data_IF_226615936150
#
_entry.id   IF_226615936150
#
_cell.length_a   1.000
_cell.length_b   1.000
_cell.length_c   1.000
_cell.angle_alpha   90.00
_cell.angle_beta   90.00
_cell.angle_gamma   90.00
#
_symmetry.space_group_name_H-M   'P 1'
#
loop_
_entity.id
_entity.type
_entity.pdbx_description
1 polymer ?
#
# COMPACT_ATOMS: atom_id res chain seq x y z
N UNK A 1 0.86 -6.47 6.31
CA UNK A 1 0.46 -7.90 7.08
C UNK A 1 -0.44 -8.03 8.21
N UNK A 2 -0.99 -7.03 8.81
CA UNK A 2 -2.25 -6.87 10.18
C UNK A 2 -3.29 -7.39 8.97
N UNK A 3 -3.62 -6.61 7.98
CA UNK A 3 -4.65 -7.19 6.84
C UNK A 3 -4.93 -8.54 6.67
N UNK A 4 -3.62 -8.85 6.18
CA UNK A 4 -3.51 -11.04 5.89
C UNK A 4 -3.84 -11.15 6.81
N UNK A 5 -2.95 -11.16 8.17
CA UNK A 5 -3.37 -11.31 8.94
C UNK A 5 -5.29 -11.68 9.43
N UNK A 6 -5.54 -10.28 9.45
CA UNK A 6 -7.25 -10.52 9.24
C UNK A 6 -8.11 -11.62 8.75
N UNK A 7 -7.57 -10.87 7.62
CA UNK A 7 -8.48 -12.18 6.39
C UNK A 7 -8.24 -13.66 6.09
N UNK A 8 -7.34 -13.84 6.89
CA UNK A 8 -6.72 -15.30 6.67
C UNK A 8 -7.19 -15.95 7.87
N UNK A 9 -7.53 -15.26 9.32
CA UNK A 9 -8.02 -15.61 10.22
C UNK A 9 -9.65 -15.73 10.19
N UNK A 10 -10.24 -15.09 9.01
CA UNK A 10 -11.78 -15.48 8.92
C UNK A 10 -11.86 -16.15 8.10
N UNK A 11 -11.10 -16.04 6.90
CA UNK A 11 -10.81 -17.46 5.80
C UNK A 11 -10.50 -18.83 6.25
N UNK A 12 -9.72 -19.15 7.54
CA UNK A 12 -9.31 -20.56 8.32
C UNK A 12 -11.26 -20.60 8.35
N UNK A 13 -11.63 -19.47 9.67
CA UNK A 13 -12.90 -20.09 10.18
C UNK A 13 -14.36 -20.42 9.10
N UNK A 14 -14.06 -19.57 8.08
CA UNK A 14 -15.04 -19.79 7.04
C UNK A 14 -14.90 -21.13 6.47
N UNK A 15 -13.32 -21.80 6.20
CA UNK A 15 -13.31 -23.03 6.07
C UNK A 15 -13.89 -23.79 6.72
N UNK A 16 -13.63 -23.95 7.80
CA UNK A 16 -14.00 -24.78 8.73
C UNK A 16 -15.36 -24.89 8.75
N UNK A 17 -16.08 -23.95 8.31
CA UNK A 17 -17.60 -23.89 8.54
C UNK A 17 -18.12 -24.63 7.22
N UNK A 18 -17.65 -24.26 6.19
CA UNK A 18 -17.91 -24.59 5.07
C UNK A 18 -17.84 -25.91 4.58
N UNK A 19 -16.45 -26.71 5.39
CA UNK A 19 -16.32 -28.13 5.22
C UNK A 19 -17.02 -28.98 6.36
N UNK A 20 -17.56 -28.39 7.45
CA UNK A 20 -18.52 -29.20 8.15
C UNK A 20 -19.96 -29.08 7.94
N UNK A 21 -20.28 -28.41 6.74
CA UNK A 21 -21.54 -28.51 6.05
C UNK A 21 -21.31 -29.49 4.82
N UNK A 22 -20.30 -29.66 4.26
CA UNK A 22 -20.24 -29.90 2.91
C UNK A 22 -18.69 -31.09 2.98
N UNK A 23 -19.30 -32.36 3.51
CA UNK A 23 -18.26 -33.49 4.19
C UNK A 23 -17.20 -33.88 3.01
N UNK A 24 -18.11 -34.14 1.62
CA UNK A 24 -17.39 -34.17 0.36
C UNK A 24 -16.14 -33.63 0.07
N UNK A 25 -15.98 -32.32 0.94
CA UNK A 25 -15.01 -31.50 0.30
C UNK A 25 -13.82 -31.03 1.45
N UNK A 26 -14.05 -32.28 2.65
CA UNK A 26 -12.89 -31.90 3.51
C UNK A 26 -11.38 -31.99 3.11
N UNK A 27 -10.71 -31.30 3.49
CA UNK A 27 -9.45 -30.71 3.46
C UNK A 27 -9.16 -30.14 2.29
N UNK A 28 -9.96 -29.01 1.54
CA UNK A 28 -10.25 -28.43 0.28
C UNK A 28 -9.82 -26.86 0.73
N UNK A 29 -10.91 -26.78 1.71
CA UNK A 29 -11.19 -25.50 2.08
C UNK A 29 -10.21 -24.88 2.97
N UNK A 30 -10.12 -25.76 4.12
CA UNK A 30 -8.74 -25.48 5.22
C UNK A 30 -7.40 -24.95 4.70
N UNK A 31 -7.43 -26.33 3.41
CA UNK A 31 -6.14 -26.33 3.05
C UNK A 31 -5.55 -24.84 1.96
N UNK A 32 -6.86 -24.38 1.14
CA UNK A 32 -6.80 -22.91 0.47
C UNK A 32 -6.75 -21.84 1.24
N UNK A 33 -7.63 -21.64 2.54
CA UNK A 33 -7.61 -21.13 3.91
C UNK A 33 -6.36 -20.50 4.31
N UNK A 34 -5.01 -21.68 4.67
CA UNK A 34 -3.89 -21.77 5.01
C UNK A 34 -2.65 -21.55 3.84
N UNK A 35 -2.82 -21.58 2.77
CA UNK A 35 -2.20 -21.16 1.55
C UNK A 35 -2.50 -19.68 1.21
N UNK A 36 -3.42 -18.93 1.81
CA UNK A 36 -3.48 -18.04 1.56
C UNK A 36 -2.52 -16.89 1.35
N UNK A 37 -2.99 -15.95 0.72
CA UNK A 37 -1.71 -15.04 1.34
C UNK A 37 -2.43 -13.52 0.09
N UNK A 38 -2.46 -12.34 0.88
CA UNK A 38 -3.20 -10.98 0.25
C UNK A 38 -2.14 -10.88 -0.97
N UNK A 39 -3.25 -10.69 -1.97
CA UNK A 39 -2.21 -10.54 -3.18
C UNK A 39 -1.39 -8.96 -3.53
N UNK A 40 -0.47 -9.02 -4.39
CA UNK A 40 -0.48 -7.69 -4.71
C UNK A 40 -0.94 -7.01 -6.26
N UNK A 41 -1.18 -6.05 -6.22
CA UNK A 41 -1.16 -5.87 -8.06
C UNK A 41 -0.12 -5.34 -8.42
N UNK A 42 0.50 -5.82 -9.73
CA UNK A 42 1.81 -5.20 -10.04
C UNK A 42 1.14 -4.35 -10.84
N UNK A 43 1.34 -3.24 -10.85
CA UNK A 43 0.67 -1.85 -11.87
C UNK A 43 2.02 -1.60 -12.67
N UNK A 44 3.28 -1.82 -12.53
CA UNK A 44 4.03 -2.02 -13.59
C UNK A 44 4.49 -2.89 -14.52
N UNK A 45 3.51 -3.86 -14.56
CA UNK A 45 3.34 -5.04 -15.41
C UNK A 45 3.14 -4.20 -16.67
N UNK A 46 4.30 -5.10 -17.49
CA UNK A 46 3.61 -5.65 -18.92
C UNK A 46 2.44 -5.38 -19.68
N UNK A 47 1.78 -5.69 -19.12
CA UNK A 47 0.39 -5.60 -20.07
C UNK A 47 -0.89 -4.51 -19.48
N UNK A 48 -0.09 -3.85 -18.62
CA UNK A 48 -1.13 -2.62 -17.71
C UNK A 48 -1.30 -1.59 -18.94
N UNK A 49 -0.59 -1.10 -19.54
CA UNK A 49 -0.24 -0.45 -20.90
C UNK A 49 -1.58 -0.40 -21.46
N UNK A 50 -2.10 -1.50 -21.95
CA UNK A 50 -2.71 -2.09 -22.74
C UNK A 50 -4.26 -2.37 -22.45
N UNK A 51 -4.32 -3.46 -20.95
CA UNK A 51 -5.29 -3.88 -20.48
C UNK A 51 -5.85 -2.55 -19.43
N UNK A 52 -4.86 -2.04 -18.74
CA UNK A 52 -5.50 -1.62 -17.43
C UNK A 52 -5.55 -2.10 -16.48
N UNK A 53 -6.10 -1.79 -15.67
CA UNK A 53 -6.48 -2.42 -14.22
C UNK A 53 -7.39 -4.16 -14.69
N UNK A 54 -7.19 -4.60 -14.06
CA UNK A 54 -8.07 -6.10 -13.58
C UNK A 54 -9.45 -5.52 -13.44
N UNK A 55 -10.15 -6.21 -13.61
CA UNK A 55 -11.79 -6.15 -13.75
C UNK A 55 -12.25 -6.49 -12.20
N UNK A 56 -11.69 -7.46 -11.26
CA UNK A 56 -11.94 -7.71 -10.28
C UNK A 56 -11.63 -6.36 -9.40
N UNK A 57 -10.84 -5.27 -10.20
CA UNK A 57 -10.53 -4.13 -8.82
C UNK A 57 -11.36 -2.88 -9.12
N UNK A 58 -12.68 -3.20 -9.92
CA UNK A 58 -13.28 -2.07 -10.12
C UNK A 58 -14.81 -2.27 -10.27
N UNK A 59 -15.15 -3.70 -10.78
CA UNK A 59 -16.40 -4.50 -11.33
C UNK A 59 -17.36 -4.42 -10.18
N UNK A 60 -18.22 -4.04 -9.98
CA UNK A 60 -19.05 -3.92 -8.46
C UNK A 60 -19.67 -5.10 -7.79
N UNK A 61 -19.64 -6.48 -8.33
CA UNK A 61 -19.67 -8.03 -8.74
C UNK A 61 -18.89 -8.41 -9.67
N UNK A 62 -18.77 -9.77 -8.45
CA UNK A 62 -17.57 -10.76 -8.59
C UNK A 62 -18.11 -12.23 -9.15
N UNK A 63 -18.16 -13.06 -9.99
CA UNK A 63 -18.66 -14.58 -10.02
C UNK A 63 -17.42 -15.12 -8.88
N UNK A 64 -17.59 -15.73 -8.02
CA UNK A 64 -17.13 -16.74 -7.24
C UNK A 64 -17.58 -18.39 -7.04
N UNK A 65 -16.75 -19.07 -6.77
CA UNK A 65 -17.02 -20.48 -6.48
C UNK A 65 -17.25 -20.72 -5.25
N UNK A 66 -18.57 -20.84 -5.04
CA UNK A 66 -19.14 -21.42 -3.48
C UNK A 66 -18.73 -22.97 -3.13
N UNK A 67 -19.27 -23.60 -1.82
CA UNK A 67 -19.14 -24.53 -1.86
C UNK A 67 -19.80 -25.78 -2.43
N UNK A 68 -19.94 -26.56 -2.97
CA UNK A 68 -20.36 -27.63 -3.86
C UNK A 68 -19.95 -27.50 -5.51
N UNK A 69 -19.00 -26.47 -5.71
CA UNK A 69 -18.68 -26.06 -6.88
C UNK A 69 -20.01 -25.05 -7.66
N UNK A 70 -20.85 -24.63 -6.67
CA UNK A 70 -21.71 -23.61 -7.40
C UNK A 70 -20.87 -22.69 -7.67
N UNK A 71 -20.99 -21.80 -9.10
CA UNK A 71 -20.96 -20.18 -9.39
C UNK A 71 -22.07 -19.50 -8.40
N UNK A 72 -21.71 -18.52 -7.77
CA UNK A 72 -22.63 -17.01 -7.50
C UNK A 72 -22.27 -16.19 -7.76
N UNK A 73 -23.00 -15.27 -7.89
CA UNK A 73 -22.60 -13.04 -8.22
C UNK A 73 -22.44 -13.07 -6.76
N UNK A 74 -21.43 -12.09 -6.03
CA UNK A 74 -21.81 -11.51 -4.82
C UNK A 74 -21.33 -9.89 -5.40
N UNK A 75 -21.33 -9.28 -4.24
CA UNK A 75 -20.74 -7.64 -4.12
C UNK A 75 -19.50 -8.18 -4.09
N UNK A 76 -18.61 -6.92 -4.92
CA UNK A 76 -17.79 -7.35 -5.11
C UNK A 76 -16.83 -6.19 -3.43
N UNK A 77 -15.95 -6.62 -2.52
CA UNK A 77 -15.58 -5.70 -1.67
C UNK A 77 -14.38 -5.06 -1.49
N UNK A 78 -13.59 -5.90 -3.06
CA UNK A 78 -12.35 -5.08 -3.70
C UNK A 78 -13.00 -3.21 -4.67
N UNK A 79 -14.05 -3.43 -4.90
CA UNK A 79 -14.33 -2.32 -5.84
C UNK A 79 -14.58 -1.60 -4.93
N UNK A 80 -15.28 -1.01 -3.70
CA UNK A 80 -15.22 0.14 -3.22
C UNK A 80 -15.27 -0.44 -1.60
N UNK A 81 -15.21 0.54 -0.53
CA UNK A 81 -15.81 0.32 0.95
C UNK A 81 -17.25 1.19 1.37
N UNK A 82 -18.33 0.51 1.88
CA UNK A 82 -19.06 1.70 2.05
C UNK A 82 -19.42 1.65 4.14
N UNK A 83 -19.44 2.87 4.15
CA UNK A 83 -19.35 3.31 5.90
C UNK A 83 -20.86 2.62 6.35
N UNK A 84 -20.78 1.66 7.04
CA UNK A 84 -21.51 1.03 8.11
C UNK A 84 -21.83 2.50 8.99
N UNK A 85 -23.09 2.77 8.65
CA UNK A 85 -23.39 3.64 10.22
C UNK A 85 -23.86 5.12 9.66
N UNK A 86 -23.12 5.01 8.11
CA UNK A 86 -22.56 6.45 7.95
C UNK A 86 -21.72 7.03 7.59
N UNK A 87 -21.21 8.02 7.48
CA UNK A 87 -20.24 8.70 6.93
C UNK A 87 -19.50 9.56 7.83
N UNK A 88 -18.48 9.32 8.86
CA UNK A 88 -17.64 9.66 10.10
C UNK A 88 -17.68 11.10 9.85
N UNK A 89 -18.08 12.12 11.62
CA UNK A 89 -18.19 13.04 11.27
C UNK A 89 -17.55 13.84 11.32
N UNK A 90 -16.25 13.76 11.19
CA UNK A 90 -14.46 14.73 11.17
C UNK A 90 -14.06 14.42 9.89
N UNK A 91 -15.12 13.69 8.75
CA UNK A 91 -14.44 13.96 7.59
C UNK A 91 -14.76 15.67 6.49
N UNK A 92 -13.72 15.74 5.90
CA UNK A 92 -14.14 17.23 5.20
C UNK A 92 -14.01 17.03 4.42
N UNK A 93 -14.52 17.87 3.41
CA UNK A 93 -14.80 18.36 1.91
C UNK A 93 -13.09 18.62 1.34
N UNK A 94 -12.33 18.18 0.36
CA UNK A 94 -10.96 18.58 -0.23
C UNK A 94 -11.32 19.04 -1.78
N UNK A 95 -10.93 20.55 -1.89
CA UNK A 95 -10.67 21.17 -2.78
C UNK A 95 -9.48 20.64 -3.55
N UNK A 96 -9.26 20.59 -4.64
CA UNK A 96 -7.94 20.14 -5.74
C UNK A 96 -7.79 21.68 -6.34
N UNK A 97 -6.56 22.85 -5.66
CA UNK A 97 -6.70 24.17 -6.20
C UNK A 97 -6.26 23.53 -7.59
N UNK A 98 -5.88 23.13 -8.30
CA UNK A 98 -5.17 22.70 -9.05
C UNK A 98 -6.35 22.15 -10.03
N UNK A 99 -6.95 21.50 -9.84
CA UNK A 99 -8.39 21.14 -11.11
C UNK A 99 -9.41 22.00 -10.56
N UNK A 100 -10.06 22.69 -9.35
CA UNK A 100 -10.90 23.12 -8.92
C UNK A 100 -12.21 22.54 -8.48
N UNK A 101 -11.14 20.98 -8.51
CA UNK A 101 -12.43 19.83 -8.43
C UNK A 101 -13.07 19.56 -6.38
N UNK A 102 -13.99 19.50 -6.32
CA UNK A 102 -14.36 19.06 -4.76
C UNK A 102 -14.66 17.64 -4.34
N UNK A 103 -13.63 17.13 -3.43
CA UNK A 103 -13.99 15.51 -3.27
C UNK A 103 -14.56 15.98 -1.83
N UNK A 104 -16.29 15.56 -2.38
CA UNK A 104 -16.98 15.90 -0.78
C UNK A 104 -16.90 14.73 0.13
N UNK A 105 -15.97 14.41 0.79
CA UNK A 105 -15.87 13.18 1.86
C UNK A 105 -16.86 13.12 2.92
N UNK A 106 -17.14 14.32 3.18
CA UNK A 106 -18.54 15.19 4.52
C UNK A 106 -20.02 13.97 3.91
N UNK A 107 -19.95 13.59 2.27
CA UNK A 107 -21.19 13.25 2.32
C UNK A 107 -21.39 11.73 1.12
N UNK A 108 -20.26 11.74 0.93
CA UNK A 108 -19.84 10.16 0.31
C UNK A 108 -19.81 8.96 1.09
N UNK A 109 -21.33 8.20 1.24
CA UNK A 109 -21.37 7.15 1.87
C UNK A 109 -20.60 5.81 1.03
N UNK A 110 -19.53 5.64 0.33
CA UNK A 110 -18.70 4.74 0.18
C UNK A 110 -17.43 5.56 -0.86
N UNK A 111 -16.43 4.62 -0.92
CA UNK A 111 -15.33 5.26 -1.59
C UNK A 111 -15.23 5.46 -2.87
N UNK A 112 -14.43 6.44 -3.72
CA UNK A 112 -15.04 6.86 -5.14
C UNK A 112 -13.30 6.48 -5.44
N UNK A 113 -13.30 6.71 -6.91
CA UNK A 113 -12.19 7.23 -7.86
C UNK A 113 -12.62 7.82 -9.13
N UNK A 114 -12.56 8.92 -9.35
CA UNK A 114 -12.47 9.60 -10.31
C UNK A 114 -14.05 10.25 -10.44
N UNK A 115 -14.93 10.55 -9.18
CA UNK A 115 -15.97 10.83 -9.14
C UNK A 115 -16.31 12.62 -9.23
N UNK A 116 -16.97 12.57 -10.31
CA UNK A 116 -17.91 14.01 -10.45
C UNK A 116 -17.79 14.51 -9.11
N UNK A 117 -17.23 15.99 -9.21
CA UNK A 117 -17.12 17.17 -8.04
C UNK A 117 -18.90 17.49 -8.32
N UNK A 118 -19.41 15.89 -7.11
CA UNK A 118 -20.45 16.70 -6.28
C UNK A 118 -21.05 15.95 -5.10
N UNK A 119 -21.76 16.42 -4.18
CA UNK A 119 -22.25 15.46 -3.00
C UNK A 119 -22.80 14.27 -3.32
N UNK A 120 -23.15 13.92 -4.60
CA UNK A 120 -24.24 12.51 -4.80
C UNK A 120 -23.29 11.76 -6.33
N UNK A 121 -22.48 11.99 -6.36
CA UNK A 121 -21.70 11.14 -7.71
C UNK A 121 -22.58 9.29 -7.49
N UNK A 122 -23.03 9.14 -8.90
CA UNK A 122 -23.61 8.04 -9.14
C UNK A 122 -22.52 6.72 -8.76
N UNK A 123 -21.45 7.64 -9.43
CA UNK A 123 -20.41 6.33 -9.11
C UNK A 123 -18.83 6.81 -9.42
N UNK A 124 -17.57 5.52 -9.55
CA UNK A 124 -16.45 6.12 -9.40
C UNK A 124 -16.50 5.89 -11.07
N UNK A 125 -15.57 7.00 -12.07
CA UNK A 125 -15.42 6.88 -13.36
C UNK A 125 -14.77 6.14 -13.61
N UNK A 126 -14.37 4.92 -14.11
CA UNK A 126 -13.78 3.84 -14.08
C UNK A 126 -13.17 4.38 -15.26
N UNK A 127 -13.38 4.23 -16.89
CA UNK A 127 -13.17 4.69 -17.69
C UNK A 127 -12.07 5.61 -17.91
N UNK A 128 -11.99 6.76 -16.99
CA UNK A 128 -11.36 7.56 -16.62
C UNK A 128 -10.25 7.29 -15.65
N UNK A 129 -10.28 6.11 -15.15
CA UNK A 129 -9.26 5.67 -14.39
C UNK A 129 -8.36 5.07 -15.12
N UNK A 130 -9.01 4.12 -16.07
CA UNK A 130 -8.13 3.24 -16.84
C UNK A 130 -7.95 4.18 -17.96
N UNK A 131 -8.26 4.93 -18.27
CA UNK A 131 -7.42 6.17 -19.34
C UNK A 131 -6.34 6.08 -18.80
N UNK A 132 -6.37 7.33 -17.53
CA UNK A 132 -4.94 7.34 -16.69
C UNK A 132 -4.24 6.80 -16.37
N UNK A 133 -4.56 5.34 -15.33
CA UNK A 133 -3.27 4.68 -15.76
C UNK A 133 -2.84 4.22 -16.63
N UNK A 134 -3.23 3.88 -17.95
CA UNK A 134 -2.77 3.07 -18.81
C UNK A 134 -1.84 4.16 -19.50
N UNK A 135 -1.80 5.88 -19.40
CA UNK A 135 -1.02 6.45 -19.90
C UNK A 135 -0.29 6.67 -19.05
N UNK A 136 -0.14 7.01 -17.95
CA UNK A 136 0.63 6.59 -16.63
C UNK A 136 1.50 5.41 -16.84
N UNK A 137 1.21 4.30 -16.84
CA UNK A 137 1.90 2.93 -16.67
C UNK A 137 3.38 3.02 -17.40
N UNK A 138 4.05 3.34 -18.49
CA UNK A 138 5.25 3.38 -18.83
C UNK A 138 5.80 3.68 -18.52
N UNK A 139 5.78 5.10 -17.79
CA UNK A 139 6.54 6.37 -16.73
C UNK A 139 6.89 5.28 -15.43
N UNK A 140 5.93 4.94 -15.32
CA UNK A 140 5.86 4.46 -13.65
C UNK A 140 6.29 3.11 -14.10
N UNK A 141 6.84 2.07 -14.89
CA UNK A 141 7.34 1.10 -15.14
C UNK A 141 8.90 1.53 -15.29
N UNK A 142 9.58 2.42 -15.68
CA UNK A 142 10.48 2.98 -16.25
C UNK A 142 10.98 3.51 -14.64
N UNK A 143 10.11 4.40 -13.73
CA UNK A 143 10.60 4.77 -12.55
C UNK A 143 11.31 3.71 -11.33
N UNK A 144 9.77 2.32 -11.40
CA UNK A 144 10.31 0.81 -11.09
C UNK A 144 11.48 0.73 -11.01
N UNK A 145 11.72 0.34 -12.40
CA UNK A 145 13.29 0.26 -12.72
C UNK A 145 14.52 1.06 -12.33
N UNK A 146 14.51 2.35 -11.83
CA UNK A 146 15.24 3.22 -11.54
C UNK A 146 15.25 2.89 -9.92
N UNK A 147 14.44 2.18 -9.39
CA UNK A 147 14.78 2.17 -7.65
C UNK A 147 15.93 1.00 -7.78
N UNK A 148 16.11 0.34 -8.78
CA UNK A 148 17.26 -0.87 -8.80
C UNK A 148 18.92 -0.22 -9.13
N UNK A 149 18.59 0.96 -9.51
CA UNK A 149 19.92 1.58 -9.99
C UNK A 149 20.92 2.13 -8.80
N UNK A 150 21.51 1.52 -7.99
CA UNK A 150 22.02 1.75 -6.40
C UNK A 150 23.63 1.50 -7.26
N UNK A 151 24.54 1.69 -6.58
CA UNK A 151 25.90 1.51 -7.09
C UNK A 151 26.26 0.60 -6.11
N UNK A 152 26.99 -0.32 -5.72
CA UNK A 152 27.51 -1.25 -4.53
C UNK A 152 28.38 -0.41 -3.61
N UNK A 153 28.83 0.75 -3.40
CA UNK A 153 29.62 1.66 -3.12
C UNK A 153 29.23 2.69 -2.23
N UNK A 154 27.87 2.59 -2.55
CA UNK A 154 27.15 4.10 -1.50
C UNK A 154 27.38 3.43 0.14
N UNK A 155 27.14 4.82 0.50
CA UNK A 155 26.42 5.00 2.26
C UNK A 155 25.38 4.54 2.35
N UNK A 156 25.16 2.94 3.18
CA UNK A 156 24.40 2.45 3.65
C UNK A 156 23.20 3.58 3.92
N UNK A 157 23.57 4.06 4.81
CA UNK A 157 22.23 5.29 5.00
C UNK A 157 21.48 6.31 4.47
N UNK A 158 22.50 6.93 3.81
CA UNK A 158 22.16 7.96 2.45
C UNK A 158 21.47 6.89 1.47
N UNK A 159 21.97 5.88 0.86
CA UNK A 159 21.11 4.91 0.05
C UNK A 159 19.83 4.58 0.30
N UNK A 160 19.83 4.12 1.81
CA UNK A 160 18.48 3.94 2.08
C UNK A 160 17.66 5.25 2.15
N UNK A 161 17.90 6.36 2.74
CA UNK A 161 17.43 7.56 2.97
C UNK A 161 16.90 8.22 1.12
N UNK A 162 17.37 8.07 0.08
CA UNK A 162 17.08 8.14 -1.49
C UNK A 162 15.86 7.37 -1.55
N UNK A 163 16.09 5.59 -1.02
CA UNK A 163 15.29 4.97 -1.67
C UNK A 163 14.14 5.02 -1.10
N UNK A 164 13.57 5.20 0.19
CA UNK A 164 12.64 5.13 1.23
C UNK A 164 11.57 6.04 0.87
N UNK A 165 12.14 7.15 0.68
CA UNK A 165 11.62 8.40 1.32
C UNK A 165 11.46 9.83 0.04
N UNK A 166 10.49 10.51 -0.30
CA UNK A 166 10.40 11.31 -1.72
C UNK A 166 11.25 13.07 -1.05
N UNK A 167 11.28 12.69 0.55
CA UNK A 167 12.18 14.02 0.59
C UNK A 167 13.39 13.62 1.46
N UNK A 168 14.45 13.20 0.97
CA UNK A 168 15.82 12.94 1.44
C UNK A 168 15.61 14.15 2.65
N UNK A 169 16.28 13.30 3.24
CA UNK A 169 16.28 14.56 4.81
C UNK A 169 18.67 14.51 4.88
N UNK A 170 19.36 13.54 4.18
CA UNK A 170 20.61 13.35 3.57
C UNK A 170 20.92 14.92 3.38
N UNK A 171 22.25 15.32 3.74
CA UNK A 171 22.55 17.04 3.38
C UNK A 171 23.42 16.37 2.44
N UNK A 172 23.08 15.94 1.66
CA UNK A 172 24.27 16.09 0.08
C UNK A 172 24.61 17.12 -0.59
N UNK A 173 25.41 17.36 -1.41
CA UNK A 173 25.93 18.03 -2.57
C UNK A 173 24.52 17.60 -3.35
N UNK A 174 24.09 18.62 -4.46
CA UNK A 174 23.13 18.52 -5.65
C UNK A 174 23.73 17.07 -6.47
N UNK A 175 22.98 16.58 -6.55
CA UNK A 175 23.58 14.63 -7.22
C UNK A 175 22.63 15.47 -8.17
N UNK A 176 22.85 14.91 -9.42
CA UNK A 176 22.05 15.18 -10.57
C UNK A 176 21.26 13.41 -10.84
N UNK A 177 21.24 12.44 -9.87
CA UNK A 177 21.16 11.12 -10.27
C UNK A 177 19.67 11.01 -10.25
N UNK A 178 19.20 10.68 -11.69
CA UNK A 178 18.07 10.31 -12.08
C UNK A 178 17.38 9.21 -11.61
N UNK A 179 17.67 9.49 -10.10
CA UNK A 179 16.66 7.73 -9.39
C UNK A 179 15.80 8.53 -8.67
N UNK A 180 14.64 8.03 -8.67
CA UNK A 180 13.55 8.05 -7.55
C UNK A 180 13.29 7.09 -6.56
N UNK A 181 12.55 7.56 -5.61
CA UNK A 181 11.82 7.16 -4.40
C UNK A 181 11.16 6.24 -4.52
N UNK A 182 11.58 4.94 -3.63
CA UNK A 182 10.01 4.36 -3.37
C UNK A 182 8.66 4.83 -2.98
N UNK A 183 8.24 5.62 -2.16
CA UNK A 183 7.42 6.74 -1.89
C UNK A 183 7.42 7.16 -2.97
N UNK A 184 8.10 8.13 -3.89
CA UNK A 184 7.60 9.03 -4.67
C UNK A 184 6.92 8.50 -6.02
N UNK A 185 7.05 6.93 -6.22
CA UNK A 185 6.62 5.92 -6.91
C UNK A 185 5.27 5.78 -6.56
N UNK A 186 4.99 5.42 -5.24
CA UNK A 186 3.60 4.96 -4.42
C UNK A 186 2.84 6.16 -4.61
N UNK A 187 3.50 7.56 -4.44
CA UNK A 187 2.60 8.40 -4.50
C UNK A 187 1.67 8.91 -5.66
N UNK A 188 2.51 8.87 -7.18
CA UNK A 188 2.37 8.98 -8.42
C UNK A 188 0.71 8.06 -8.55
N UNK A 189 0.84 6.42 -8.45
CA UNK A 189 0.33 5.47 -7.95
C UNK A 189 -1.21 5.81 -7.28
N UNK A 190 -0.88 6.52 -6.03
CA UNK A 190 -1.97 7.13 -5.43
C UNK A 190 -2.62 8.17 -6.44
N UNK A 191 -2.10 9.03 -7.07
CA UNK A 191 -2.76 10.37 -7.63
C UNK A 191 -3.63 9.38 -8.88
N UNK A 192 -2.72 8.14 -9.61
CA UNK A 192 -3.44 7.80 -10.62
C UNK A 192 -4.42 6.65 -10.14
N UNK A 193 -4.63 5.86 -9.05
CA UNK A 193 -5.66 5.66 -8.59
C UNK A 193 -7.55 6.45 -7.92
N UNK A 194 -6.60 7.39 -7.63
CA UNK A 194 -7.72 8.34 -6.86
C UNK A 194 -8.64 8.96 -7.87
N UNK A 195 -8.04 9.65 -8.68
CA UNK A 195 -8.13 11.27 -9.08
C UNK A 195 -9.25 12.05 -8.54
N UNK A 196 -10.24 12.50 -8.47
CA UNK A 196 -10.80 13.06 -7.47
C UNK A 196 -11.76 11.91 -6.76
N UNK A 197 -11.06 11.53 -5.92
CA UNK A 197 -11.51 10.23 -5.02
C UNK A 197 -10.30 9.87 -3.94
N UNK A 198 -11.15 9.09 -3.19
CA UNK A 198 -10.40 8.45 -1.58
C UNK A 198 -8.68 8.40 -2.25
N UNK A 199 -8.12 7.83 -2.61
CA UNK A 199 -6.85 7.28 -3.32
C UNK A 199 -5.95 8.65 -3.14
N UNK A 200 -6.43 9.42 -3.95
CA UNK A 200 -5.53 10.89 -3.49
C UNK A 200 -5.47 11.28 -3.07
N UNK A 201 -5.41 11.39 -1.42
CA UNK A 201 -5.83 12.11 -0.22
C UNK A 201 -4.93 10.92 0.68
N UNK A 202 -4.29 11.45 1.28
CA UNK A 202 -3.55 10.45 2.45
C UNK A 202 -4.53 10.01 3.76
N UNK A 203 -5.32 11.16 4.29
CA UNK A 203 -6.60 10.72 5.09
C UNK A 203 -7.63 9.98 4.77
N UNK A 204 -7.65 9.66 3.57
CA UNK A 204 -8.82 9.03 3.48
C UNK A 204 -8.47 7.89 2.37
N UNK A 205 -7.23 7.33 1.77
CA UNK A 205 -6.86 6.42 0.92
C UNK A 205 -7.12 5.21 1.61
N UNK A 206 -6.81 4.77 2.95
CA UNK A 206 -6.47 4.10 3.22
C UNK A 206 -7.86 3.18 3.74
N UNK A 207 -9.07 4.30 3.39
CA UNK A 207 -10.44 3.10 3.03
C UNK A 207 -10.98 2.97 2.26
N UNK A 208 -10.53 2.66 1.33
CA UNK A 208 -10.42 2.31 -0.33
C UNK A 208 -9.88 0.70 -0.66
N UNK A 209 -10.75 0.13 -0.16
CA UNK A 209 -10.03 -1.32 -0.59
C UNK A 209 -8.70 -1.79 -1.29
N UNK A 210 -8.53 -0.88 -2.81
CA UNK A 210 -7.30 -0.95 -3.68
C UNK A 210 -5.84 -0.98 -2.90
N UNK A 211 -5.55 0.13 -1.92
CA UNK A 211 -4.96 0.81 -0.94
C UNK A 211 -4.12 -0.46 -0.22
N UNK A 212 -4.74 -1.69 0.14
CA UNK A 212 -4.07 -2.52 0.74
C UNK A 212 -3.36 -3.54 -0.71
N UNK A 213 -3.65 -3.65 -1.75
CA UNK A 213 -3.21 -4.30 -2.93
C UNK A 213 -2.31 -3.56 -3.61
N UNK A 214 -2.34 -1.97 -3.41
CA UNK A 214 -0.89 -0.86 -4.01
C UNK A 214 0.22 -1.16 -2.65
N UNK A 215 -0.22 -1.49 -1.71
CA UNK A 215 0.62 -1.30 -0.66
C UNK A 215 1.26 -2.53 -0.52
N UNK A 216 0.95 -3.48 -0.87
CA UNK A 216 1.43 -5.41 -0.78
C UNK A 216 2.37 -5.32 -1.93
N UNK A 217 1.96 -4.52 -3.45
CA UNK A 217 3.04 -4.35 -4.10
C UNK A 217 4.01 -3.33 -3.77
N UNK A 218 3.88 -2.48 -2.91
CA UNK A 218 5.36 -1.62 -2.41
C UNK A 218 5.91 -2.45 -1.69
N UNK A 219 5.54 -3.26 -0.58
CA UNK A 219 6.03 -4.26 0.32
C UNK A 219 7.18 -5.12 -0.53
N UNK A 220 6.67 -5.45 -1.94
CA UNK A 220 7.12 -6.61 -2.72
C UNK A 220 8.30 -5.60 -3.14
N UNK A 221 7.87 -4.88 -3.61
CA UNK A 221 9.16 -3.46 -4.31
C UNK A 221 10.52 -3.44 -3.18
N UNK A 222 9.87 -3.10 -2.04
CA UNK A 222 10.86 -3.14 -0.78
C UNK A 222 11.65 -4.46 -0.61
N UNK A 223 10.96 -5.54 -0.22
CA UNK A 223 11.94 -6.81 -0.17
C UNK A 223 12.38 -7.42 -1.19
N UNK A 224 12.35 -7.04 -2.49
CA UNK A 224 13.11 -7.06 -4.00
C UNK A 224 14.29 -6.03 -3.50
N UNK A 225 14.13 -4.74 -3.33
CA UNK A 225 14.96 -3.72 -2.97
C UNK A 225 16.32 -4.14 -1.85
N UNK A 226 15.73 -4.82 -0.33
CA UNK A 226 16.33 -5.10 0.50
C UNK A 226 17.12 -6.50 -0.05
N UNK A 227 16.66 -7.21 -1.49
CA UNK A 227 17.57 -8.12 -1.44
C UNK A 227 18.38 -8.22 -2.74
N UNK A 228 18.44 -6.89 -3.14
CA UNK A 228 19.42 -6.47 -4.06
C UNK A 228 20.58 -5.67 -3.71
N UNK A 229 20.26 -5.07 -1.87
CA UNK A 229 21.12 -4.27 -1.41
C UNK A 229 21.35 -4.38 -0.03
N UNK A 230 21.36 -6.05 0.36
CA UNK A 230 21.45 -6.21 1.57
C UNK A 230 21.78 -5.36 2.65
N UNK A 231 23.34 -4.85 2.74
CA UNK A 231 24.10 -4.09 3.39
C UNK A 231 23.07 -2.65 3.73
N UNK A 232 22.18 -1.81 2.57
CA UNK A 232 21.74 -0.96 2.57
C UNK A 232 20.39 -0.73 3.74
N UNK A 233 20.71 0.16 4.55
CA UNK A 233 19.67 0.46 5.98
C UNK A 233 19.92 1.52 6.32
N UNK A 234 19.02 2.27 7.35
CA UNK A 234 18.76 3.60 7.25
C UNK A 234 19.82 3.78 8.65
N UNK A 235 20.23 2.55 9.52
CA UNK A 235 21.09 2.95 10.84
C UNK A 235 20.61 3.89 11.69
N UNK A 236 21.07 3.88 12.34
CA UNK A 236 20.92 5.46 13.25
C UNK A 236 20.93 6.77 13.03
N UNK A 237 21.55 6.72 11.87
CA UNK A 237 21.16 8.45 11.09
C UNK A 237 22.53 8.49 10.15
N UNK A 238 22.72 9.61 9.27
CA UNK A 238 23.54 9.49 8.51
C UNK A 238 24.79 10.50 8.83
N UNK A 239 26.09 10.50 8.06
CA UNK A 239 27.17 10.81 8.25
C UNK A 239 27.08 12.16 7.10
N UNK A 240 27.87 13.80 7.39
CA UNK A 240 27.80 14.35 6.48
C UNK A 240 28.88 15.35 7.10
N UNK A 241 30.35 15.05 5.81
CA UNK A 241 31.57 16.04 6.71
C UNK A 241 32.20 16.14 7.53
N UNK A 242 31.70 14.68 8.03
CA UNK A 242 32.63 14.22 9.04
C UNK A 242 31.41 14.28 11.10
N UNK A 243 30.39 14.66 10.47
CA UNK A 243 29.16 14.53 11.74
C UNK A 243 27.91 14.13 11.73
N UNK A 244 27.62 13.75 12.62
CA UNK A 244 26.46 12.08 12.64
C UNK A 244 25.32 13.31 12.79
N UNK A 245 24.03 12.79 12.10
CA UNK A 245 23.14 13.35 12.20
C UNK A 245 21.99 12.35 12.35
N UNK A 246 21.23 12.82 13.07
CA UNK A 246 20.20 11.83 13.45
C UNK A 246 18.73 11.66 12.36
N UNK A 247 18.19 10.62 12.14
CA UNK A 247 16.62 10.63 11.23
C UNK A 247 15.36 11.36 11.86
N UNK A 248 14.97 12.22 11.34
CA UNK A 248 13.85 12.89 11.97
C UNK A 248 12.62 12.83 11.16
N UNK A 249 11.54 12.55 12.25
CA UNK A 249 10.42 13.04 11.63
C UNK A 249 9.48 14.29 11.76
N UNK A 250 9.74 14.62 10.37
CA UNK A 250 9.49 16.42 10.41
C UNK A 250 8.08 16.49 10.23
N UNK A 251 7.10 16.03 10.28
CA UNK A 251 5.98 16.57 10.56
C UNK A 251 5.02 15.92 12.01
N UNK A 252 5.78 15.04 12.57
CA UNK A 252 4.67 14.20 13.57
C UNK A 252 4.06 12.91 12.61
N UNK A 253 3.80 12.41 13.66
CA UNK A 253 2.39 11.42 13.22
C UNK A 253 1.45 11.60 14.78
N UNK A 254 0.48 10.15 14.55
CA UNK A 254 -0.34 10.20 15.94
C UNK A 254 0.12 9.62 16.91
N UNK A 255 1.52 8.76 16.90
CA UNK A 255 2.23 8.30 17.92
C UNK A 255 3.81 9.42 18.33
N UNK A 256 4.39 10.31 17.25
CA UNK A 256 5.59 11.01 17.14
C UNK A 256 5.13 12.32 17.28
N UNK A 257 5.72 12.94 17.64
CA UNK A 257 5.98 14.25 18.20
C UNK A 257 6.95 15.27 16.44
N UNK A 258 7.02 16.58 16.44
CA UNK A 258 7.77 16.84 15.81
C UNK A 258 8.90 16.98 15.59
N UNK A 259 9.92 16.82 14.73
CA UNK A 259 11.59 16.38 14.71
C UNK A 259 12.09 15.22 15.97
N UNK A 260 10.66 14.16 16.41
CA UNK A 260 11.26 12.86 16.77
C UNK A 260 12.23 12.31 16.15
N UNK A 261 13.25 11.85 16.60
CA UNK A 261 14.25 11.24 16.55
C UNK A 261 13.85 9.93 15.69
N UNK A 262 14.20 9.14 14.66
CA UNK A 262 13.62 7.68 14.12
C UNK A 262 14.63 6.84 14.17
N UNK A 263 14.63 5.89 15.03
CA UNK A 263 15.19 4.61 15.07
C UNK A 263 14.81 3.33 14.40
N UNK A 264 16.24 2.18 13.88
CA UNK A 264 15.17 1.15 13.24
C UNK A 264 14.84 0.32 14.92
N UNK A 265 15.13 0.49 15.63
CA UNK A 265 14.26 -0.19 16.90
C UNK A 265 13.60 0.85 17.35
N UNK A 266 13.04 1.84 16.88
CA UNK A 266 11.44 2.57 17.35
C UNK A 266 10.30 1.65 17.16
N UNK A 267 9.63 2.41 18.17
CA UNK A 267 8.20 1.51 17.91
C UNK A 267 7.40 2.18 16.56
N UNK A 268 7.07 0.96 16.17
CA UNK A 268 6.09 1.38 14.57
C UNK A 268 4.76 1.11 15.47
N UNK A 269 4.13 2.09 15.91
CA UNK A 269 2.81 2.44 16.62
C UNK A 269 1.81 2.29 15.36
N UNK A 270 0.14 1.48 15.57
CA UNK A 270 -0.24 1.17 16.78
C UNK A 270 0.11 -0.11 16.82
N UNK A 271 1.09 -0.98 15.73
CA UNK A 271 1.44 -2.36 15.79
C UNK A 271 1.85 -3.17 16.83
N UNK A 272 1.33 -3.85 17.49
CA UNK A 272 1.63 -4.85 18.60
C UNK A 272 1.78 -5.98 18.27
N UNK A 273 3.50 -6.68 19.20
CA UNK A 273 3.24 -8.13 19.05
C UNK A 273 2.47 -9.28 19.78
N UNK A 274 2.90 -10.05 19.92
CA UNK A 274 2.12 -10.99 20.49
C UNK A 274 2.49 -11.05 22.34
N UNK A 275 3.90 -10.40 22.25
CA UNK A 275 4.23 -10.01 23.70
C UNK A 275 3.93 -8.88 24.35
N UNK A 276 3.11 -7.85 23.97
CA UNK A 276 2.39 -6.71 23.85
C UNK A 276 3.12 -5.43 23.63
N UNK A 277 4.64 -5.60 23.40
CA UNK A 277 5.65 -4.47 23.06
C UNK A 277 5.13 -4.16 21.52
N UNK A 278 5.67 -2.89 21.06
CA UNK A 278 5.58 -2.60 19.31
C UNK A 278 6.36 -3.42 18.22
N UNK A 279 6.25 -3.71 17.18
CA UNK A 279 6.93 -4.02 16.03
C UNK A 279 8.10 -2.87 15.78
N UNK A 280 9.05 -3.04 15.36
CA UNK A 280 9.85 -2.19 14.76
C UNK A 280 10.39 -2.09 13.66
N UNK A 281 10.83 -1.24 13.07
CA UNK A 281 11.58 -1.38 11.79
C UNK A 281 12.31 -2.49 11.42
N UNK A 282 13.68 -2.75 12.10
CA UNK A 282 14.42 -4.01 12.32
C UNK A 282 13.40 -5.28 12.22
N UNK A 283 12.40 -5.62 12.74
CA UNK A 283 11.87 -7.06 12.99
C UNK A 283 11.23 -6.98 11.78
N UNK A 284 10.87 -5.98 11.19
CA UNK A 284 9.52 -5.83 9.33
C UNK A 284 10.58 -5.92 8.72
N UNK A 285 12.02 -5.62 8.71
CA UNK A 285 12.81 -6.09 7.96
C UNK A 285 13.09 -7.68 7.25
N UNK A 286 13.13 -7.74 5.97
CA UNK A 286 13.07 -8.72 5.89
C UNK A 286 14.18 -9.72 5.59
N UNK A 287 15.37 -9.62 5.68
CA UNK A 287 16.39 -10.29 5.69
C UNK A 287 16.66 -10.23 6.99
N UNK A 288 16.54 -9.42 7.96
CA UNK A 288 17.05 -9.31 9.22
C UNK A 288 16.69 -10.57 10.09
N UNK A 289 17.73 -11.24 10.78
CA UNK A 289 17.90 -12.35 11.49
C UNK A 289 16.41 -12.14 12.31
N UNK A 290 15.32 -11.36 12.87
CA UNK A 290 14.34 -11.12 13.81
C UNK A 290 13.43 -11.34 13.10
N UNK A 291 13.53 -11.04 11.94
CA UNK A 291 12.45 -10.80 10.65
C UNK A 291 10.90 -11.73 10.89
N UNK A 292 9.80 -11.10 10.62
CA UNK A 292 8.64 -11.92 10.32
C UNK A 292 7.38 -11.57 9.51
N UNK A 293 6.75 -12.03 8.71
CA UNK A 293 7.48 -13.62 8.60
C UNK A 293 8.45 -13.54 8.10
N UNK A 294 9.44 -14.95 8.10
CA UNK A 294 10.86 -15.27 7.78
C UNK A 294 10.12 -16.00 6.20
N UNK A 295 10.91 -15.46 4.81
CA UNK A 295 11.07 -15.99 3.96
C UNK A 295 11.80 -17.09 4.05
N UNK A 296 11.41 -18.12 3.70
CA UNK A 296 11.81 -19.66 3.77
C UNK A 296 12.22 -19.47 2.69
#
# INVERSE_FOLDING_TARGET
MLIEQSIGNIAEQLAHEIEANNPHENGVWIKAAKELRFPYWDWADKDVPENGLPPVLYKEKVEIVAAGGKKQIVGNPLSFFSYVGGVPSDFSDEKDDTTGQVAYFSKWQKTYRYAYSTPDPEGSHIDLLQKAFKAGAKDLRRRVALLFAFNDDENPAIAWDDFSNHTAESKREIDFVNRGSLEGVHDTVHLLLGGNGHMSYPDYAGFDPIFFLHHSNVDRLLALWEWCYTEYWMESGYEHDGEQYPWTQARGTYAQVYNEQLLPDGPLQPFRTGQGGYWTSSQARFLHEQSYPKCT
#
